data_IF_904886552879
#
_entry.id   IF_904886552879
#
_cell.length_a   1.000
_cell.length_b   1.000
_cell.length_c   1.000
_cell.angle_alpha   90.00
_cell.angle_beta   90.00
_cell.angle_gamma   90.00
#
_symmetry.space_group_name_H-M   'P 1'
#
loop_
_entity.id
_entity.type
_entity.pdbx_description
1 polymer ?
#
# COMPACT_ATOMS: atom_id res chain seq x y z
N UNK A 1 -11.38 4.76 18.87
CA UNK A 1 -11.45 4.42 17.66
C UNK A 1 -10.58 3.80 16.95
N UNK A 2 -9.50 2.43 17.12
CA UNK A 2 -8.83 2.18 15.92
C UNK A 2 -8.93 2.79 14.51
N UNK A 3 -7.90 2.76 13.35
CA UNK A 3 -7.87 2.33 12.08
C UNK A 3 -6.76 1.55 12.17
N UNK A 4 -7.01 0.58 10.77
CA UNK A 4 -5.81 0.14 10.27
C UNK A 4 -5.63 0.40 8.96
N UNK A 5 -4.43 1.45 8.90
CA UNK A 5 -3.76 1.74 7.85
C UNK A 5 -3.27 1.45 6.68
N UNK A 6 -3.73 0.67 5.72
CA UNK A 6 -2.63 0.05 4.74
C UNK A 6 -1.78 0.92 4.02
N UNK A 7 -0.62 0.94 4.08
CA UNK A 7 0.55 1.52 3.23
C UNK A 7 1.11 0.67 2.44
N UNK A 8 2.01 1.40 1.26
CA UNK A 8 2.44 0.37 0.19
C UNK A 8 4.04 0.77 -0.25
N UNK A 9 4.73 0.27 0.09
CA UNK A 9 6.48 0.31 0.52
C UNK A 9 6.62 0.05 -1.42
N UNK A 10 7.00 1.47 -1.95
CA UNK A 10 7.23 1.48 -3.65
C UNK A 10 8.37 1.77 -3.80
N UNK A 11 9.64 2.07 -2.98
CA UNK A 11 10.92 1.94 -3.47
C UNK A 11 11.55 1.39 -1.59
N UNK A 12 13.13 1.75 -1.66
CA UNK A 12 13.09 1.15 -0.30
C UNK A 12 13.25 2.56 0.52
N UNK A 13 13.00 3.87 0.14
CA UNK A 13 12.80 4.92 1.45
C UNK A 13 11.39 5.76 1.26
N UNK A 14 10.52 5.36 0.60
CA UNK A 14 9.04 5.83 0.35
C UNK A 14 8.26 4.66 0.64
N UNK A 15 6.82 5.27 1.36
CA UNK A 15 5.99 4.92 1.07
C UNK A 15 4.94 5.39 0.84
N UNK A 16 3.75 5.35 0.68
CA UNK A 16 2.11 5.86 0.39
C UNK A 16 1.43 5.04 1.12
N UNK A 17 0.04 5.20 1.18
CA UNK A 17 -1.15 5.27 1.39
C UNK A 17 -2.21 4.98 0.56
N UNK A 18 -2.21 3.82 0.64
CA UNK A 18 -3.36 3.11 -0.12
C UNK A 18 -4.86 3.24 0.62
N UNK A 19 -5.20 2.54 1.50
CA UNK A 19 -6.84 2.42 1.70
C UNK A 19 -6.76 2.51 3.05
N UNK A 20 -8.22 2.60 4.50
CA UNK A 20 -8.04 2.34 5.17
C UNK A 20 -9.36 1.64 5.94
N UNK A 21 -9.25 0.96 6.79
CA UNK A 21 -10.08 0.22 7.13
C UNK A 21 -10.32 -0.07 8.87
N UNK A 22 -11.38 -0.04 9.20
CA UNK A 22 -12.28 -0.03 10.77
C UNK A 22 -11.84 -1.49 11.53
N UNK A 23 -11.44 -2.61 10.54
CA UNK A 23 -11.30 -3.89 10.90
C UNK A 23 -10.02 -4.56 10.81
N UNK A 24 -9.22 -4.74 12.06
CA UNK A 24 -8.14 -5.40 11.59
C UNK A 24 -7.87 -6.85 10.64
N UNK A 25 -9.23 -7.55 10.74
CA UNK A 25 -9.52 -8.46 9.62
C UNK A 25 -9.41 -8.52 8.63
N UNK A 26 -10.18 -6.96 8.25
CA UNK A 26 -10.24 -6.51 6.71
C UNK A 26 -9.29 -6.47 5.80
N UNK A 27 -8.55 -5.60 7.07
CA UNK A 27 -6.88 -4.98 6.78
C UNK A 27 -5.77 -6.02 6.20
N UNK A 28 -5.85 -6.96 7.06
CA UNK A 28 -5.02 -8.59 6.90
C UNK A 28 -5.42 -8.93 5.57
N UNK A 29 -6.65 -9.40 5.89
CA UNK A 29 -7.34 -10.25 4.55
C UNK A 29 -6.89 -9.54 3.01
N UNK A 30 -6.62 -8.10 3.34
CA UNK A 30 -6.74 -6.83 1.86
C UNK A 30 -5.04 -7.15 1.33
N UNK A 31 -4.29 -7.50 2.68
CA UNK A 31 -2.56 -6.88 2.52
C UNK A 31 -2.25 -8.42 2.25
N UNK A 32 -2.91 -9.52 2.98
CA UNK A 32 -2.53 -10.91 2.74
C UNK A 32 -2.96 -11.35 1.08
N UNK A 33 -3.76 -10.99 0.54
CA UNK A 33 -3.83 -11.31 -0.77
C UNK A 33 -2.65 -10.47 -2.27
N UNK A 34 -2.40 -9.43 -1.54
CA UNK A 34 -1.83 -8.70 -2.35
C UNK A 34 -0.02 -9.34 -1.87
N UNK A 35 0.34 -9.24 -0.82
CA UNK A 35 1.44 -9.89 -0.35
C UNK A 35 1.57 -11.62 -0.85
N UNK A 36 0.86 -12.26 -1.44
CA UNK A 36 0.75 -13.31 -1.24
C UNK A 36 1.05 -13.49 -3.11
N UNK A 37 0.93 -12.25 -3.58
CA UNK A 37 0.73 -12.94 -5.67
C UNK A 37 1.48 -11.24 -5.58
N UNK A 38 3.23 -11.49 -5.54
CA UNK A 38 3.85 -10.48 -6.24
C UNK A 38 3.41 -9.22 -7.04
N UNK A 39 3.15 -9.96 -8.24
CA UNK A 39 2.68 -9.40 -9.63
C UNK A 39 1.21 -8.30 -9.26
N UNK A 40 0.60 -9.48 -8.64
CA UNK A 40 -0.52 -8.09 -7.92
C UNK A 40 -0.20 -7.14 -7.03
N UNK A 41 0.68 -7.15 -6.13
CA UNK A 41 1.41 -6.11 -5.11
C UNK A 41 2.10 -5.04 -6.21
N UNK A 42 2.75 -5.55 -6.83
CA UNK A 42 3.40 -4.39 -7.91
C UNK A 42 2.16 -3.93 -8.95
N UNK A 43 1.17 -4.48 -9.69
CA UNK A 43 0.35 -4.19 -10.16
C UNK A 43 -0.53 -2.51 -9.52
N UNK A 44 -0.92 -2.78 -7.95
CA UNK A 44 -1.50 -1.94 -7.34
C UNK A 44 -0.52 -1.07 -7.03
N UNK A 45 0.42 -1.16 -6.69
CA UNK A 45 1.53 -0.11 -6.27
C UNK A 45 1.65 0.88 -7.50
N UNK A 46 1.67 0.63 -9.01
CA UNK A 46 2.26 1.31 -9.87
C UNK A 46 0.94 2.11 -10.25
N UNK A 47 -0.71 1.22 -9.78
CA UNK A 47 -1.71 2.07 -10.10
C UNK A 47 -2.01 3.35 -9.51
N UNK A 48 -1.23 3.07 -8.07
CA UNK A 48 -1.28 3.85 -7.06
C UNK A 48 -0.64 5.60 -7.25
N UNK A 49 1.07 4.97 -7.32
CA UNK A 49 1.50 5.93 -8.11
C UNK A 49 1.37 6.50 -9.23
N UNK A 50 0.69 6.01 -10.56
CA UNK A 50 0.01 6.84 -11.50
C UNK A 50 -1.12 7.81 -10.96
N UNK A 51 -1.79 7.67 -10.11
CA UNK A 51 -2.73 7.82 -9.61
C UNK A 51 -2.49 9.77 -9.08
N UNK A 52 -1.01 9.58 -8.33
CA UNK A 52 -0.59 10.31 -7.36
C UNK A 52 0.31 11.11 -8.58
N UNK A 53 1.10 10.96 -8.55
CA UNK A 53 2.28 11.23 -9.42
C UNK A 53 2.30 11.28 -11.27
N UNK A 54 1.66 10.27 -11.80
CA UNK A 54 1.27 10.46 -13.05
C UNK A 54 1.85 9.31 -13.76
N UNK A 55 1.64 8.63 -14.69
CA UNK A 55 1.70 7.53 -15.26
C UNK A 55 3.10 7.39 -15.45
N UNK A 56 4.18 8.71 -16.42
CA UNK A 56 5.17 8.83 -16.93
C UNK A 56 5.91 8.86 -15.67
N UNK A 57 5.36 8.77 -14.42
CA UNK A 57 6.83 8.86 -13.05
C UNK A 57 6.66 7.52 -12.66
N UNK A 58 5.87 6.03 -12.82
CA UNK A 58 6.13 5.40 -12.22
C UNK A 58 6.96 4.57 -12.41
N UNK A 59 8.10 4.43 -13.71
CA UNK A 59 9.23 3.79 -13.80
C UNK A 59 10.31 4.12 -13.24
N UNK A 60 10.27 5.49 -12.90
CA UNK A 60 11.21 6.45 -12.16
C UNK A 60 10.92 6.15 -10.46
N UNK A 61 9.84 6.12 -10.20
CA UNK A 61 9.57 5.97 -8.69
C UNK A 61 9.41 4.58 -7.76
N UNK A 62 8.87 3.06 -8.85
CA UNK A 62 8.63 2.44 -8.43
C UNK A 62 9.65 1.35 -8.91
N UNK A 63 9.98 0.83 -7.44
CA UNK A 63 11.42 -0.33 -7.91
C UNK A 63 10.59 -2.05 -7.19
N UNK A 64 10.26 -2.31 -8.03
CA UNK A 64 9.05 -3.79 -8.36
C UNK A 64 9.82 -5.00 -7.50
N UNK A 65 10.95 -5.02 -6.74
CA UNK A 65 11.60 -6.02 -5.87
C UNK A 65 11.68 -5.22 -4.90
N UNK A 66 11.01 -3.84 -4.19
CA UNK A 66 10.59 -3.08 -2.83
C UNK A 66 9.22 -3.09 -2.46
N UNK A 67 8.33 -3.34 -3.36
CA UNK A 67 7.39 -3.27 -3.22
C UNK A 67 6.68 -4.61 -2.26
N UNK A 68 5.88 -3.26 -1.32
CA UNK A 68 5.51 -4.78 0.04
C UNK A 68 4.17 -3.49 0.61
N UNK A 69 3.18 -4.11 0.75
CA UNK A 69 2.23 -4.10 1.39
C UNK A 69 2.16 -4.30 3.30
N UNK A 70 1.71 -3.02 3.88
CA UNK A 70 1.94 -3.45 5.36
C UNK A 70 0.58 -2.35 6.04
N UNK A 71 0.67 -3.25 7.56
CA UNK A 71 -0.94 -2.01 8.02
C UNK A 71 0.20 -1.23 9.11
N UNK A 72 -0.24 -0.54 9.27
CA UNK A 72 -0.16 1.17 10.30
C UNK A 72 -1.37 1.21 11.26
N UNK A 73 -1.27 0.68 12.72
CA UNK A 73 -2.84 1.08 13.06
C UNK A 73 -2.53 2.73 13.98
N UNK A 74 -3.44 3.01 13.41
CA UNK A 74 -3.85 4.71 13.87
C UNK A 74 -4.87 4.49 15.15
N UNK A 75 -5.05 5.38 16.17
CA UNK A 75 -5.71 5.51 17.22
C UNK A 75 -6.29 6.99 17.32
N UNK A 76 -7.88 7.09 16.57
CA UNK A 76 -8.41 8.02 16.72
C UNK A 76 -8.82 8.74 18.12
N UNK A 77 -8.58 9.60 18.33
CA UNK A 77 -9.30 10.71 19.25
C UNK A 77 -10.45 11.31 19.57
N UNK A 78 -11.59 10.79 19.86
CA UNK A 78 -12.73 11.01 19.43
C UNK A 78 -13.46 12.53 20.81
#
# INVERSE_FOLDING_TARGET
>A
MKIYIVNCEYNLTQTLIDCAFQKAADAEAYINELNSDKAKAIARCKELIALREGEDMVPYLVEEYAVEFGIVISELNE
#
